data_IF_689116981062
#
_entry.id   IF_689116981062
#
_cell.length_a   1.000
_cell.length_b   1.000
_cell.length_c   1.000
_cell.angle_alpha   90.00
_cell.angle_beta   90.00
_cell.angle_gamma   90.00
#
_symmetry.space_group_name_H-M   'P 1'
#
loop_
_entity.id
_entity.type
_entity.pdbx_description
1 polymer ?
#
# COMPACT_ATOMS: atom_id res chain seq x y z
N UNK A 1 11.24 -12.72 -16.11
CA UNK A 1 10.78 -12.15 -16.74
C UNK A 1 9.29 -11.75 -16.23
N UNK A 2 8.59 -10.43 -17.02
CA UNK A 2 7.17 -10.75 -16.31
C UNK A 2 6.29 -10.05 -17.60
N UNK A 3 4.93 -10.52 -17.67
CA UNK A 3 3.93 -10.12 -18.45
C UNK A 3 2.81 -8.72 -17.99
N UNK A 4 3.26 -7.34 -18.55
CA UNK A 4 2.23 -6.31 -18.52
C UNK A 4 1.69 -6.36 -19.77
N UNK A 5 0.13 -6.07 -19.60
CA UNK A 5 -0.97 -5.71 -20.93
C UNK A 5 -0.17 -6.73 -21.90
N UNK A 6 -0.15 -8.17 -21.93
CA UNK A 6 0.54 -9.13 -23.04
C UNK A 6 1.81 -8.49 -23.54
N UNK A 7 2.25 -7.50 -23.30
CA UNK A 7 4.28 -7.06 -23.36
C UNK A 7 5.00 -7.91 -22.52
N UNK A 8 6.20 -8.78 -22.38
CA UNK A 8 6.92 -9.43 -22.18
C UNK A 8 8.20 -8.49 -21.66
N UNK A 9 8.59 -8.66 -20.80
CA UNK A 9 9.54 -7.92 -19.89
C UNK A 9 10.93 -8.42 -19.33
N UNK A 10 12.17 -8.62 -19.33
CA UNK A 10 13.20 -8.92 -19.20
C UNK A 10 13.50 -7.85 -17.85
N UNK A 11 13.48 -8.74 -16.41
CA UNK A 11 13.64 -7.11 -15.81
C UNK A 11 14.78 -8.15 -14.88
N UNK A 12 15.63 -9.45 -14.96
CA UNK A 12 16.62 -9.79 -14.50
C UNK A 12 17.98 -8.85 -14.26
N UNK A 13 18.03 -7.74 -15.08
CA UNK A 13 18.92 -7.07 -14.28
C UNK A 13 17.99 -5.18 -13.33
N UNK A 14 16.97 -4.96 -14.23
CA UNK A 14 16.25 -3.93 -13.69
C UNK A 14 15.38 -4.51 -12.40
N UNK A 15 15.50 -5.78 -11.51
CA UNK A 15 15.08 -5.71 -10.34
C UNK A 15 15.98 -4.82 -8.87
N UNK A 16 16.97 -5.54 -9.05
CA UNK A 16 17.85 -4.52 -8.50
C UNK A 16 18.22 -3.29 -8.29
N UNK A 17 17.55 -2.61 -9.41
CA UNK A 17 16.99 -1.17 -9.51
C UNK A 17 15.47 -0.53 -9.40
N UNK A 18 14.85 -1.40 -9.27
CA UNK A 18 13.22 -0.93 -8.85
C UNK A 18 12.93 -0.51 -7.41
N UNK A 19 12.35 0.97 -7.72
CA UNK A 19 12.13 1.92 -6.98
C UNK A 19 11.08 1.01 -5.40
N UNK A 20 10.63 0.05 -5.93
CA UNK A 20 9.77 -0.41 -5.45
C UNK A 20 10.53 -1.71 -4.69
N UNK A 21 11.79 -2.08 -4.47
CA UNK A 21 12.71 -2.93 -4.52
C UNK A 21 12.74 -4.21 -5.05
N UNK A 22 13.96 -5.02 -4.93
CA UNK A 22 13.73 -6.40 -5.58
C UNK A 22 12.59 -7.57 -5.19
N UNK A 23 12.35 -7.64 -4.45
CA UNK A 23 11.17 -9.07 -3.51
C UNK A 23 10.19 -8.74 -3.92
N UNK A 24 9.51 -7.53 -3.92
CA UNK A 24 8.20 -7.11 -4.50
C UNK A 24 8.36 -7.45 -6.34
N UNK A 25 9.66 -7.25 -7.32
CA UNK A 25 8.82 -7.24 -8.49
C UNK A 25 9.47 -9.17 -8.50
N UNK A 26 10.17 -9.44 -8.10
CA UNK A 26 10.46 -11.36 -7.72
C UNK A 26 9.39 -11.89 -7.56
N UNK A 27 8.66 -11.56 -6.72
CA UNK A 27 7.07 -11.92 -6.38
C UNK A 27 6.67 -12.64 -7.56
N UNK A 28 6.53 -11.48 -8.39
CA UNK A 28 5.61 -11.39 -9.55
C UNK A 28 6.16 -12.18 -10.85
N UNK A 29 7.56 -12.76 -10.28
CA UNK A 29 8.94 -13.59 -11.92
C UNK A 29 7.46 -14.81 -12.51
N UNK A 30 7.67 -14.65 -13.59
CA UNK A 30 7.06 -15.06 -14.63
C UNK A 30 5.62 -15.28 -14.81
N UNK A 31 5.21 -14.16 -14.10
CA UNK A 31 3.59 -13.91 -14.24
C UNK A 31 2.69 -13.06 -14.84
N UNK A 32 1.44 -12.48 -15.20
CA UNK A 32 1.28 -11.72 -15.94
C UNK A 32 0.67 -10.86 -14.72
N UNK A 33 2.03 -9.70 -14.30
CA UNK A 33 1.44 -8.89 -13.53
C UNK A 33 0.78 -7.24 -13.76
N UNK A 34 0.51 -7.51 -14.72
CA UNK A 34 -0.86 -6.45 -15.37
C UNK A 34 -1.21 -5.26 -13.84
N UNK A 35 -2.20 -6.58 -13.32
CA UNK A 35 -2.88 -5.87 -12.36
C UNK A 35 -2.05 -4.90 -11.16
N UNK A 36 -1.10 -5.76 -10.74
CA UNK A 36 -0.28 -5.84 -9.82
C UNK A 36 0.46 -4.10 -10.25
N UNK A 37 0.61 -4.06 -11.50
CA UNK A 37 1.69 -2.94 -12.13
C UNK A 37 0.71 -1.49 -12.32
N UNK A 38 -0.87 -2.06 -12.44
CA UNK A 38 -1.48 -0.59 -12.39
C UNK A 38 -2.14 -0.38 -11.20
N UNK A 39 -1.73 -1.06 -10.18
CA UNK A 39 -2.68 -0.74 -8.63
C UNK A 39 -0.85 0.07 -8.21
N UNK A 40 0.46 -0.30 -8.21
CA UNK A 40 1.84 0.17 -7.21
C UNK A 40 2.06 1.65 -8.12
N UNK A 41 1.84 1.56 -9.69
CA UNK A 41 2.40 2.79 -10.55
C UNK A 41 1.34 3.80 -11.13
N UNK A 42 1.52 5.13 -9.86
CA UNK A 42 0.42 6.20 -10.27
C UNK A 42 0.67 6.80 -11.60
N UNK A 43 2.18 6.93 -12.02
CA UNK A 43 2.53 7.92 -13.19
C UNK A 43 3.27 7.01 -13.98
N UNK A 44 2.08 6.26 -15.31
CA UNK A 44 2.28 5.63 -15.85
C UNK A 44 3.15 6.24 -17.60
N UNK A 45 3.37 7.46 -17.49
CA UNK A 45 3.69 7.94 -18.28
C UNK A 45 5.39 8.02 -18.26
N UNK A 46 5.73 8.33 -16.84
CA UNK A 46 6.86 7.87 -16.33
C UNK A 46 7.12 6.41 -16.17
N UNK A 47 6.54 5.72 -16.01
CA UNK A 47 6.82 3.99 -16.23
C UNK A 47 7.27 3.65 -17.23
N UNK A 48 6.42 3.97 -18.40
CA UNK A 48 6.72 3.74 -19.61
C UNK A 48 7.62 4.27 -20.01
N UNK A 49 8.97 5.00 -19.77
CA UNK A 49 10.17 4.97 -20.29
C UNK A 49 10.82 4.06 -19.59
N UNK A 50 10.86 3.95 -18.22
CA UNK A 50 11.51 2.71 -18.20
C UNK A 50 11.12 1.31 -18.47
N UNK A 51 10.16 1.24 -18.89
CA UNK A 51 9.46 -0.29 -19.43
C UNK A 51 10.18 -0.86 -20.74
N UNK A 52 9.97 0.65 -21.63
CA UNK A 52 10.44 0.30 -23.27
C UNK A 52 11.90 -0.34 -23.23
N UNK A 53 13.10 -0.26 -22.60
CA UNK A 53 14.32 -0.66 -23.18
C UNK A 53 14.15 -2.25 -22.37
N UNK A 54 12.90 -2.65 -21.67
CA UNK A 54 12.95 -3.93 -21.02
C UNK A 54 12.19 -4.79 -21.59
N UNK A 55 11.56 -4.46 -22.76
CA UNK A 55 10.40 -5.10 -23.65
C UNK A 55 11.35 -6.29 -24.41
N UNK A 56 10.93 -7.40 -24.36
CA UNK A 56 11.49 -8.51 -25.17
C UNK A 56 10.54 -9.19 -26.20
N UNK A 57 9.36 -8.78 -25.95
CA UNK A 57 8.27 -9.25 -27.26
C UNK A 57 7.02 -9.15 -26.19
N UNK A 58 6.08 -9.94 -27.18
CA UNK A 58 4.22 -10.00 -26.29
C UNK A 58 4.27 -11.90 -26.69
N UNK A 59 3.50 -11.93 -25.87
CA UNK A 59 2.42 -12.94 -25.86
C UNK A 59 2.18 -13.28 -27.08
N UNK A 60 2.13 -14.78 -27.31
CA UNK A 60 1.38 -14.93 -28.79
C UNK A 60 -0.49 -15.10 -28.94
N UNK A 61 -0.59 -14.98 -29.74
CA UNK A 61 -2.42 -14.80 -30.00
C UNK A 61 -2.73 -15.58 -29.21
N UNK A 62 -2.74 -16.63 -29.47
CA UNK A 62 -3.23 -18.11 -28.84
C UNK A 62 -2.70 -18.39 -27.43
N UNK A 63 -1.99 -17.28 -26.84
CA UNK A 63 -1.45 -17.78 -25.21
C UNK A 63 -2.98 -16.81 -24.73
N UNK A 64 -3.09 -17.41 -23.04
CA UNK A 64 -4.13 -17.12 -22.27
C UNK A 64 -3.12 -15.40 -21.84
N UNK A 65 -3.93 -14.67 -21.48
CA UNK A 65 -3.57 -13.01 -20.22
C UNK A 65 -3.40 -14.15 -18.85
N UNK A 66 -3.90 -15.12 -18.69
CA UNK A 66 -4.33 -14.99 -17.20
C UNK A 66 -3.54 -16.39 -17.22
N UNK A 67 -3.05 -16.47 -15.82
CA UNK A 67 -2.04 -17.90 -15.60
C UNK A 67 -3.05 -19.03 -15.13
N UNK A 68 -3.09 -19.96 -15.68
CA UNK A 68 -3.86 -21.39 -15.45
C UNK A 68 -4.23 -21.14 -13.40
N UNK A 69 -3.61 -21.05 -12.36
CA UNK A 69 -3.55 -21.15 -11.35
C UNK A 69 -4.76 -20.19 -11.42
N UNK A 70 -5.25 -19.44 -11.70
CA UNK A 70 -6.34 -18.09 -11.01
C UNK A 70 -7.47 -18.38 -12.07
N UNK A 71 -8.43 -18.10 -11.17
CA UNK A 71 -10.10 -18.46 -11.48
C UNK A 71 -10.22 -16.98 -12.44
N UNK A 72 -10.36 -17.25 -13.86
CA UNK A 72 -10.22 -16.08 -14.51
C UNK A 72 -11.58 -15.61 -15.00
N UNK A 73 -12.61 -15.78 -14.47
CA UNK A 73 -13.98 -15.29 -13.49
C UNK A 73 -13.36 -14.42 -12.71
N UNK A 74 -12.99 -14.74 -11.93
CA UNK A 74 -12.87 -13.62 -10.63
C UNK A 74 -11.91 -12.39 -11.10
N UNK A 75 -10.79 -12.79 -11.55
CA UNK A 75 -9.69 -11.83 -12.68
C UNK A 75 -11.14 -10.69 -13.15
N UNK A 76 -11.92 -11.45 -14.32
CA UNK A 76 -12.57 -10.56 -14.67
C UNK A 76 -13.58 -9.56 -14.19
N UNK A 77 -14.66 -10.35 -13.19
CA UNK A 77 -15.51 -9.71 -12.22
C UNK A 77 -14.54 -8.76 -11.50
N UNK A 78 -13.48 -8.64 -11.05
CA UNK A 78 -12.79 -7.25 -10.69
C UNK A 78 -12.37 -6.40 -11.42
N UNK A 79 -11.93 -6.74 -12.75
CA UNK A 79 -11.59 -5.83 -13.41
C UNK A 79 -12.88 -4.59 -13.72
N UNK A 80 -13.37 -5.66 -13.90
CA UNK A 80 -15.02 -5.01 -14.23
C UNK A 80 -15.34 -4.04 -12.98
N UNK A 81 -15.44 -4.61 -11.92
CA UNK A 81 -15.68 -3.72 -10.54
C UNK A 81 -15.01 -2.34 -10.30
N UNK A 82 -13.53 -2.61 -10.87
CA UNK A 82 -12.59 -1.56 -10.78
C UNK A 82 -12.51 -0.44 -11.51
N UNK A 83 -13.21 -0.87 -13.34
CA UNK A 83 -13.61 -0.12 -14.40
C UNK A 83 -15.03 0.70 -13.67
N UNK A 84 -15.87 0.14 -12.84
CA UNK A 84 -17.36 0.62 -12.43
C UNK A 84 -16.65 2.12 -11.63
N UNK A 85 -16.09 1.55 -10.73
CA UNK A 85 -15.88 2.58 -9.97
C UNK A 85 -14.74 3.78 -10.15
N UNK A 86 -14.03 3.39 -11.07
CA UNK A 86 -13.13 4.43 -11.61
C UNK A 86 -14.08 5.67 -12.40
N UNK A 87 -15.18 4.82 -13.19
CA UNK A 87 -15.90 5.46 -13.64
C UNK A 87 -17.18 6.58 -13.16
N UNK A 88 -17.52 6.03 -11.76
CA UNK A 88 -18.32 6.56 -10.94
C UNK A 88 -17.26 7.86 -9.91
N UNK A 89 -15.89 7.85 -10.41
CA UNK A 89 -15.31 8.72 -9.97
C UNK A 89 -15.25 8.80 -8.63
N UNK A 90 -15.36 7.15 -7.69
CA UNK A 90 -15.05 7.06 -5.98
C UNK A 90 -13.17 7.16 -6.09
N UNK A 91 -13.03 6.83 -6.83
CA UNK A 91 -11.55 7.13 -6.48
C UNK A 91 -11.24 8.77 -6.73
N UNK A 92 -11.38 9.51 -6.54
CA UNK A 92 -11.32 10.84 -6.74
C UNK A 92 -11.31 11.46 -4.66
N UNK A 93 -10.24 11.97 -4.38
CA UNK A 93 -10.23 12.27 -3.22
C UNK A 93 -10.57 13.77 -2.85
N UNK A 94 -11.31 13.68 -1.32
CA UNK A 94 -11.97 14.50 -1.42
C UNK A 94 -10.68 15.61 -0.45
N UNK A 95 -10.30 16.38 -0.89
CA UNK A 95 -8.77 16.97 0.01
C UNK A 95 -9.46 18.14 0.93
N UNK A 96 -10.39 18.74 0.93
CA UNK A 96 -10.94 19.23 2.21
C UNK A 96 -11.83 18.48 3.86
N UNK A 97 -12.49 17.20 3.09
CA UNK A 97 -12.02 15.77 4.43
C UNK A 97 -10.78 15.36 5.22
N UNK A 98 -9.85 15.42 4.25
CA UNK A 98 -8.83 15.18 4.39
C UNK A 98 -7.86 15.99 5.36
N UNK A 99 -7.85 17.58 5.31
CA UNK A 99 -7.55 18.34 5.73
C UNK A 99 -8.29 18.45 6.96
N UNK A 100 -9.65 18.26 7.07
CA UNK A 100 -10.30 18.47 8.56
C UNK A 100 -10.12 17.39 9.77
N UNK A 101 -9.74 16.17 8.54
CA UNK A 101 -9.18 15.08 9.51
C UNK A 101 -7.85 15.40 10.70
N UNK A 102 -6.90 16.07 9.64
CA UNK A 102 -5.56 15.89 10.18
C UNK A 102 -5.97 17.12 11.15
N UNK A 103 -6.49 18.45 10.90
CA UNK A 103 -7.06 19.68 11.86
C UNK A 103 -7.32 18.83 13.05
N UNK A 104 -8.36 17.80 13.52
CA UNK A 104 -8.95 16.79 14.09
C UNK A 104 -8.41 16.27 14.97
N UNK A 105 -7.61 15.35 14.42
CA UNK A 105 -6.28 15.02 14.85
C UNK A 105 -5.55 15.83 16.00
N UNK A 106 -4.98 16.92 15.20
CA UNK A 106 -4.20 17.91 15.80
C UNK A 106 -4.46 18.85 16.88
N UNK A 107 -6.33 18.48 16.86
CA UNK A 107 -6.79 19.26 17.60
C UNK A 107 -6.78 18.48 19.20
N UNK A 108 -7.52 16.92 18.39
CA UNK A 108 -7.29 15.88 20.13
C UNK A 108 -6.01 15.64 20.56
N UNK A 109 -4.81 15.45 19.63
CA UNK A 109 -3.25 15.73 20.21
C UNK A 109 -2.92 16.53 21.76
N UNK A 110 -3.36 17.83 21.02
CA UNK A 110 -3.23 19.42 21.89
C UNK A 110 -3.83 18.86 22.86
N UNK A 111 -5.09 19.13 22.95
CA UNK A 111 -6.37 18.66 23.79
C UNK A 111 -5.34 17.13 25.40
N UNK A 112 -5.37 16.74 24.51
CA UNK A 112 -5.08 15.12 25.47
C UNK A 112 -3.46 16.20 26.51
N UNK A 113 -2.35 16.93 25.66
CA UNK A 113 -1.59 17.52 26.63
C UNK A 113 -2.06 18.83 27.35
N UNK A 114 -2.94 19.04 27.13
CA UNK A 114 -3.43 20.37 27.92
C UNK A 114 -4.44 20.11 29.03
N UNK A 115 -5.22 18.55 28.80
CA UNK A 115 -6.01 18.38 30.39
C UNK A 115 -5.08 17.85 31.22
N UNK A 116 -3.18 17.44 31.43
CA UNK A 116 -2.55 17.00 31.93
C UNK A 116 -2.13 17.68 32.46
N UNK A 117 -1.48 19.03 30.93
CA UNK A 117 -0.90 20.48 31.44
C UNK A 117 -1.86 21.04 32.86
N UNK A 118 -3.05 21.23 32.79
CA UNK A 118 -4.08 22.47 33.54
C UNK A 118 -4.65 21.29 34.46
N UNK A 119 -4.88 20.33 34.34
CA UNK A 119 -5.31 19.54 36.06
C UNK A 119 -4.52 18.71 36.19
N UNK A 120 -3.29 18.29 36.36
CA UNK A 120 -2.46 17.49 36.88
C UNK A 120 -2.30 16.42 36.07
N UNK A 121 -1.46 15.10 36.88
CA UNK A 121 -1.35 13.83 36.44
C UNK A 121 -2.15 12.58 37.59
N UNK A 122 -3.22 13.37 38.14
CA UNK A 122 -4.16 12.48 38.79
C UNK A 122 -4.95 11.33 37.86
N UNK A 123 -5.12 10.39 38.54
CA UNK A 123 -6.05 9.33 37.70
C UNK A 123 -6.89 9.87 36.63
N UNK A 124 -7.87 10.85 37.11
CA UNK A 124 -8.53 11.12 36.37
C UNK A 124 -8.22 11.87 35.15
N UNK A 125 -7.43 13.31 35.29
CA UNK A 125 -6.93 13.44 34.00
C UNK A 125 -5.74 12.28 32.83
N UNK A 126 -5.23 11.69 33.68
CA UNK A 126 -4.69 10.79 33.18
C UNK A 126 -5.43 10.03 32.23
N UNK A 127 -6.61 9.62 32.52
CA UNK A 127 -7.07 8.15 31.93
C UNK A 127 -8.03 9.24 30.92
N UNK A 128 -8.21 10.05 30.56
CA UNK A 128 -8.84 11.13 29.88
C UNK A 128 -8.29 11.13 28.88
N UNK A 129 -6.61 11.33 29.33
CA UNK A 129 -5.85 12.32 28.02
C UNK A 129 -5.49 10.58 27.72
N UNK A 130 -5.14 9.36 28.17
CA UNK A 130 -5.17 8.35 27.55
C UNK A 130 -6.22 8.26 26.55
N UNK A 131 -7.21 8.28 26.74
CA UNK A 131 -8.56 7.84 26.22
C UNK A 131 -8.71 8.86 24.39
N UNK A 132 -8.30 10.08 24.58
CA UNK A 132 -8.30 11.38 23.67
C UNK A 132 -7.16 11.05 23.11
N UNK A 133 -6.06 10.75 23.29
CA UNK A 133 -4.82 10.42 22.77
C UNK A 133 -4.81 9.82 22.03
N UNK A 134 -5.65 8.02 22.44
CA UNK A 134 -5.69 6.69 21.35
C UNK A 134 -6.90 6.70 20.73
N UNK A 135 -7.73 7.75 20.52
CA UNK A 135 -8.16 8.04 19.69
C UNK A 135 -7.86 8.93 18.28
N UNK A 136 -7.10 9.84 18.80
CA UNK A 136 -5.81 10.38 17.92
C UNK A 136 -5.11 9.43 16.96
N UNK A 137 -4.35 8.72 17.67
CA UNK A 137 -3.22 8.41 17.08
C UNK A 137 -3.99 6.74 16.29
N UNK A 138 -5.24 6.18 16.49
CA UNK A 138 -5.88 5.44 15.63
C UNK A 138 -6.35 6.14 14.29
N UNK A 139 -7.20 7.55 14.53
CA UNK A 139 -7.07 7.80 13.36
C UNK A 139 -5.52 8.56 12.68
N UNK A 140 -4.67 8.93 13.38
CA UNK A 140 -3.90 9.21 12.68
C UNK A 140 -3.18 7.84 12.04
N UNK A 141 -2.96 6.78 12.22
CA UNK A 141 -2.85 5.58 11.41
C UNK A 141 -3.86 5.27 10.39
N UNK A 142 -4.59 5.56 10.27
CA UNK A 142 -5.90 5.66 9.14
C UNK A 142 -5.52 6.54 8.07
N UNK A 143 -4.88 7.80 8.88
CA UNK A 143 -4.79 9.14 7.50
C UNK A 143 -3.08 8.66 7.20
N UNK A 144 -2.23 8.45 8.01
CA UNK A 144 -0.87 7.84 7.20
C UNK A 144 -0.99 6.80 6.36
N UNK A 145 -2.20 6.22 6.49
CA UNK A 145 -1.87 4.64 5.16
C UNK A 145 -2.51 5.21 4.23
N UNK A 146 -3.66 5.84 4.06
CA UNK A 146 -4.10 6.66 3.07
C UNK A 146 -2.45 7.91 2.33
N UNK A 147 -1.91 8.32 3.20
CA UNK A 147 -0.94 9.32 2.58
C UNK A 147 0.05 8.09 1.90
N UNK A 148 0.32 7.22 2.70
CA UNK A 148 1.03 6.51 2.47
C UNK A 148 0.84 5.31 1.13
N UNK A 149 -0.64 4.97 0.62
CA UNK A 149 -0.76 4.89 -1.21
C UNK A 149 -1.03 5.53 -1.83
N UNK A 150 -0.69 7.08 -1.52
CA UNK A 150 -0.77 7.86 -2.41
C UNK A 150 -2.01 8.39 -2.93
N UNK A 151 -3.15 7.89 -1.88
CA UNK A 151 -4.11 8.15 -2.27
C UNK A 151 -4.93 9.40 -1.91
N UNK A 152 -4.17 10.30 -1.51
CA UNK A 152 -4.98 12.00 -0.78
C UNK A 152 -4.96 13.02 -1.58
N UNK A 153 -3.59 13.33 -2.51
CA UNK A 153 -3.33 14.38 -3.13
C UNK A 153 -3.14 14.11 -4.38
N UNK A 154 -3.17 14.45 -5.91
CA UNK A 154 -2.82 14.24 -7.29
C UNK A 154 -1.38 14.24 -7.29
N UNK A 155 -1.00 15.26 -6.66
CA UNK A 155 0.81 14.93 -7.04
C UNK A 155 1.50 14.67 -5.46
N UNK A 156 2.05 12.99 -6.09
CA UNK A 156 2.83 12.81 -5.39
C UNK A 156 3.63 12.85 -3.78
N UNK A 157 4.60 14.19 -4.46
CA UNK A 157 5.08 14.92 -3.60
C UNK A 157 4.77 15.35 -2.10
N UNK A 158 3.22 15.61 -2.24
CA UNK A 158 2.38 16.31 -1.27
C UNK A 158 2.12 14.92 -0.28
N UNK A 159 1.35 14.03 -0.70
CA UNK A 159 1.43 12.32 -0.02
C UNK A 159 2.61 12.26 0.93
N UNK A 160 3.88 12.18 0.60
CA UNK A 160 5.06 11.88 0.65
C UNK A 160 5.67 12.74 2.31
N UNK A 161 4.95 13.82 1.62
CA UNK A 161 5.41 14.64 2.71
C UNK A 161 4.92 14.75 3.86
N UNK A 162 3.53 14.88 4.12
CA UNK A 162 2.65 14.76 4.56
C UNK A 162 2.49 13.09 5.38
N UNK A 163 2.49 12.35 4.55
CA UNK A 163 2.87 11.00 5.48
C UNK A 163 4.53 11.00 6.15
N UNK A 164 5.49 11.44 5.73
CA UNK A 164 6.24 11.78 6.60
C UNK A 164 6.21 12.24 8.24
N UNK A 165 5.47 13.56 7.68
CA UNK A 165 4.76 14.27 8.89
C UNK A 165 3.81 13.29 10.16
N UNK A 166 3.25 12.67 9.51
CA UNK A 166 2.09 12.05 10.23
C UNK A 166 2.66 10.64 10.85
N UNK A 167 3.58 9.97 10.51
CA UNK A 167 4.62 8.49 10.55
C UNK A 167 5.44 9.28 11.83
N UNK A 168 6.25 9.87 11.34
CA UNK A 168 7.35 10.51 12.25
C UNK A 168 7.04 10.91 13.13
N UNK A 169 6.13 12.40 12.83
CA UNK A 169 6.26 12.84 14.24
C UNK A 169 4.86 13.01 14.77
N UNK A 170 3.79 12.27 14.35
CA UNK A 170 2.94 11.97 15.01
C UNK A 170 2.58 10.62 15.66
N UNK A 171 3.51 10.03 15.31
CA UNK A 171 3.20 8.43 15.20
C UNK A 171 4.42 7.75 16.08
N UNK A 172 5.26 8.09 15.56
CA UNK A 172 7.01 7.95 16.39
C UNK A 172 7.57 6.79 15.28
N UNK A 173 7.22 6.77 14.17
CA UNK A 173 7.75 5.62 13.11
C UNK A 173 8.47 5.93 11.86
N UNK A 174 8.94 5.04 11.34
CA UNK A 174 9.79 5.55 9.78
C UNK A 174 8.19 5.05 8.78
N UNK A 175 8.03 6.44 7.78
CA UNK A 175 7.61 6.20 7.08
C UNK A 175 8.02 5.35 5.37
N UNK A 176 9.46 5.33 5.66
CA UNK A 176 10.25 4.22 4.50
C UNK A 176 9.92 2.91 5.04
N UNK A 177 10.09 2.61 6.16
CA UNK A 177 9.97 0.94 6.81
C UNK A 177 8.35 0.91 6.56
N UNK A 178 7.25 1.29 6.84
CA UNK A 178 5.81 1.35 6.38
C UNK A 178 5.84 0.90 5.53
N UNK A 179 6.37 1.91 4.60
CA UNK A 179 5.81 2.35 3.43
C UNK A 179 6.64 0.88 2.11
N UNK A 180 8.15 0.09 2.59
CA UNK A 180 8.52 -0.84 2.29
C UNK A 180 8.11 -2.46 2.14
N UNK A 181 7.53 -2.37 3.19
CA UNK A 181 6.99 -3.59 4.25
C UNK A 181 5.22 -3.67 3.56
N UNK A 182 4.33 -2.86 3.61
CA UNK A 182 3.21 -2.48 3.58
C UNK A 182 3.06 -2.60 2.06
N UNK A 183 4.24 -1.91 1.19
CA UNK A 183 3.83 -2.56 -0.35
C UNK A 183 4.52 -3.80 -0.59
N UNK A 184 5.34 -4.37 0.05
CA UNK A 184 5.34 -6.29 -0.10
C UNK A 184 3.98 -6.71 0.31
N UNK A 185 2.96 -6.62 1.78
CA UNK A 185 1.81 -6.86 1.96
C UNK A 185 0.59 -7.39 0.78
N UNK A 186 0.60 -5.35 0.71
CA UNK A 186 -0.33 -5.45 -0.39
C UNK A 186 0.28 -6.16 -1.96
N UNK A 187 1.17 -6.21 -2.34
CA UNK A 187 1.68 -6.93 -3.27
C UNK A 187 1.07 -8.29 -3.21
N UNK A 188 1.34 -9.51 -2.18
CA UNK A 188 0.68 -10.97 -2.42
C UNK A 188 0.09 -10.83 -1.03
N UNK A 189 -1.13 -10.68 -0.70
CA UNK A 189 -0.98 -10.82 0.55
C UNK A 189 -2.02 -11.90 1.15
N UNK A 190 -1.31 -12.18 2.49
CA UNK A 190 -1.87 -13.30 2.97
C UNK A 190 -0.56 -15.17 2.38
N UNK A 191 0.15 -14.64 1.29
CA UNK A 191 0.88 -15.52 0.67
C UNK A 191 1.74 -15.83 1.43
N UNK A 192 2.24 -16.81 1.98
CA UNK A 192 3.05 -17.69 2.81
C UNK A 192 4.57 -17.26 1.92
N UNK A 193 5.91 -17.17 2.64
CA UNK A 193 7.06 -16.11 2.45
C UNK A 193 6.63 -15.10 1.21
N UNK A 194 5.94 -14.79 0.74
CA UNK A 194 5.58 -13.60 -0.28
C UNK A 194 4.92 -12.45 0.76
N UNK A 195 4.26 -12.57 1.45
CA UNK A 195 3.63 -11.49 2.52
C UNK A 195 4.51 -11.26 3.99
N UNK A 196 5.27 -9.79 4.18
CA UNK A 196 6.03 -10.35 5.44
C UNK A 196 4.91 -9.93 6.38
N UNK A 197 4.28 -9.54 6.28
CA UNK A 197 3.50 -9.28 8.13
C UNK A 197 2.41 -11.02 8.23
N UNK A 198 2.94 -12.17 8.02
CA UNK A 198 2.36 -13.56 8.33
C UNK A 198 4.07 -14.10 8.41
N UNK A 199 5.14 -13.56 7.98
CA UNK A 199 6.66 -14.26 7.76
C UNK A 199 7.01 -13.96 9.26
N UNK A 200 6.37 -14.56 10.19
CA UNK A 200 6.75 -14.37 11.58
C UNK A 200 7.78 -15.56 12.17
N UNK A 201 8.36 -16.64 11.61
CA UNK A 201 8.68 -17.67 11.78
C UNK A 201 10.55 -17.39 12.33
N UNK A 202 10.99 -17.04 13.57
CA UNK A 202 10.53 -18.73 14.73
C UNK A 202 9.45 -17.96 15.71
N UNK A 203 9.19 -16.65 16.06
CA UNK A 203 8.41 -16.12 17.15
C UNK A 203 6.91 -16.56 16.87
N UNK A 204 6.28 -16.65 15.77
CA UNK A 204 4.63 -16.96 15.72
C UNK A 204 4.86 -18.19 14.42
N UNK A 205 3.91 -19.00 14.15
CA UNK A 205 4.01 -20.47 13.56
C UNK A 205 2.23 -20.16 13.39
N UNK A 206 1.90 -19.68 11.97
CA UNK A 206 0.89 -20.17 11.08
C UNK A 206 0.38 -21.42 10.83
N UNK A 207 -0.51 -21.68 11.84
CA UNK A 207 -1.26 -23.36 11.93
C UNK A 207 -2.11 -23.20 10.51
N UNK A 208 -2.52 -24.09 9.75
CA UNK A 208 -3.52 -24.49 8.66
C UNK A 208 -2.80 -25.61 7.71
N UNK A 209 -3.97 -26.24 7.14
CA UNK A 209 -3.95 -27.33 6.56
C UNK A 209 -3.81 -27.10 4.83
N UNK A 210 -4.52 -25.51 4.69
CA UNK A 210 -4.25 -24.66 2.87
C UNK A 210 -3.70 -22.96 3.62
N UNK A 211 -2.23 -23.19 3.04
CA UNK A 211 -1.58 -22.36 2.82
C UNK A 211 -2.51 -21.72 1.67
N UNK A 212 -2.11 -20.11 1.83
CA UNK A 212 -2.89 -19.41 0.38
C UNK A 212 -1.61 -19.23 -0.23
N UNK A 213 -1.18 -20.58 -0.79
CA UNK A 213 0.30 -20.97 -2.08
C UNK A 213 0.11 -20.77 -3.02
N UNK A 214 -0.50 -19.53 -3.57
CA UNK A 214 -0.49 -18.27 -4.73
C UNK A 214 1.29 -18.41 -5.08
N UNK A 215 1.31 -19.33 -6.65
CA UNK A 215 2.74 -19.70 -6.57
C UNK A 215 3.05 -18.53 -7.41
#
# INVERSE_FOLDING_TARGET
WLVIHRKVYDISHFCRRHPGGTRLLVSHAGQDATDAFVAFHVDKVLVSKYLKPLQIGELAPDQPSVEPTKNEMLVKDFRELRAAVERMGLLEPNQLFFFLLLAHILLLDTAAWLILFYFGTSLLPFVFSLLVLTISQVQASWLQHDLGHLSVFRKTKWNHLLHKFVMCHLIGASAKWWTLLHSQHHSKPNCFHKDPDIDMHPFLFTLGKKFSVEV
#
